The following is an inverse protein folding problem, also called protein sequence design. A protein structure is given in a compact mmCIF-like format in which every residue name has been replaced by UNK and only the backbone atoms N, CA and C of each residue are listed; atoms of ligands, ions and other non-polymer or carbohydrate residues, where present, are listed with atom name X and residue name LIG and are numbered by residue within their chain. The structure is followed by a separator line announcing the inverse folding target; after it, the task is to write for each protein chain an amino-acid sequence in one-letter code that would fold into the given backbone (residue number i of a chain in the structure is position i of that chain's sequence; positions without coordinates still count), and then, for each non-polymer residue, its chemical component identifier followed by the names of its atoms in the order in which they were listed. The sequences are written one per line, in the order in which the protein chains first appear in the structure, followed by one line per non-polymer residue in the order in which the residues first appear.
data_IF_199297988847
#
_entry.id   IF_199297988847
#
_cell.length_a   1.000
_cell.length_b   1.000
_cell.length_c   1.000
_cell.angle_alpha   90.00
_cell.angle_beta   90.00
_cell.angle_gamma   90.00
#
_symmetry.space_group_name_H-M   'P 1'
#
loop_
_entity.id
_entity.type
_entity.pdbx_description
1 polymer ?
#
# COMPACT_ATOMS: atom_id res chain seq x y z
N UNK A 1 30.03 -5.76 3.75
CA UNK A 1 28.95 -5.24 3.56
C UNK A 1 28.94 -3.57 4.39
N UNK A 2 28.73 -2.75 3.71
CA UNK A 2 28.56 -1.20 4.55
C UNK A 2 26.95 -1.20 4.55
N UNK A 3 26.99 -1.40 6.37
CA UNK A 3 25.62 -0.67 7.14
C UNK A 3 24.95 0.18 6.46
N UNK A 4 23.86 -0.14 5.65
CA UNK A 4 23.06 0.82 5.27
C UNK A 4 22.26 1.81 6.39
N UNK A 5 22.32 3.38 6.89
CA UNK A 5 21.92 4.09 7.78
C UNK A 5 21.06 4.82 7.03
N UNK A 6 19.56 3.78 7.81
CA UNK A 6 18.36 4.78 7.81
C UNK A 6 18.53 5.78 8.93
N UNK A 7 17.80 6.58 8.66
CA UNK A 7 16.90 7.82 9.89
C UNK A 7 15.98 7.90 9.79
N UNK A 8 15.33 7.81 11.06
CA UNK A 8 13.59 7.59 11.13
C UNK A 8 13.40 8.81 12.16
N UNK A 9 12.09 9.61 11.34
CA UNK A 9 11.43 10.71 12.34
C UNK A 9 9.92 10.64 12.14
N UNK A 10 9.37 11.10 13.26
CA UNK A 10 8.02 11.58 13.08
C UNK A 10 7.50 12.77 12.96
N UNK A 11 6.90 13.63 12.39
CA UNK A 11 6.10 14.31 12.30
C UNK A 11 4.76 14.69 12.78
N UNK A 12 4.36 15.50 14.06
CA UNK A 12 3.09 15.83 14.12
C UNK A 12 2.20 16.87 13.27
N UNK A 13 1.21 16.66 12.58
CA UNK A 13 0.13 17.24 11.87
C UNK A 13 -1.10 17.08 12.02
N UNK A 14 -1.70 18.19 11.60
CA UNK A 14 -3.36 18.02 11.98
C UNK A 14 -3.74 17.03 11.41
N UNK A 15 -4.93 16.59 12.47
CA UNK A 15 -5.91 15.64 12.08
C UNK A 15 -6.72 16.22 11.04
N UNK A 16 -6.98 17.20 11.33
CA UNK A 16 -8.24 17.56 10.25
C UNK A 16 -6.96 18.88 9.26
N UNK A 17 -7.02 19.18 8.48
CA UNK A 17 -6.21 20.13 7.28
C UNK A 17 -7.53 20.96 7.10
N UNK A 18 -7.36 21.93 7.56
CA UNK A 18 -8.34 23.02 6.45
C UNK A 18 -8.39 23.24 5.26
N UNK A 19 -9.56 23.42 4.66
CA UNK A 19 -9.89 24.66 3.66
C UNK A 19 -9.64 25.61 4.61
N UNK A 20 -9.43 26.58 4.00
CA UNK A 20 -10.05 28.25 5.17
C UNK A 20 -11.73 28.08 5.14
N UNK A 21 -11.79 27.78 6.65
CA UNK A 21 -13.21 28.10 6.50
C UNK A 21 -13.66 29.61 5.74
N UNK A 22 -14.24 29.72 5.07
CA UNK A 22 -15.01 30.88 4.51
C UNK A 22 -16.06 31.95 5.61
N UNK A 23 -16.11 31.01 6.84
CA UNK A 23 -16.94 31.35 7.61
C UNK A 23 -15.81 31.36 8.89
N UNK A 24 -15.70 32.16 9.48
CA UNK A 24 -15.22 33.39 10.93
C UNK A 24 -14.76 31.82 11.76
N UNK A 25 -14.17 32.52 13.03
CA UNK A 25 -14.32 32.41 14.23
C UNK A 25 -13.37 30.93 14.50
N UNK A 26 -11.61 31.11 15.29
CA UNK A 26 -11.30 29.58 15.53
C UNK A 26 -12.16 29.86 16.96
N UNK A 27 -12.54 29.00 17.73
CA UNK A 27 -13.16 28.48 19.19
C UNK A 27 -12.44 27.53 19.83
N UNK A 28 -11.18 27.61 20.05
CA UNK A 28 -11.19 26.16 21.21
C UNK A 28 -10.52 24.61 20.92
N UNK A 29 -9.88 23.94 21.48
CA UNK A 29 -8.75 23.98 22.28
C UNK A 29 -7.42 23.82 20.97
N UNK A 30 -6.10 23.17 21.55
CA UNK A 30 -5.15 22.39 20.87
C UNK A 30 -6.05 21.88 19.43
N UNK A 31 -5.76 21.96 18.12
CA UNK A 31 -6.09 21.56 16.56
C UNK A 31 -5.77 19.77 16.95
N UNK A 32 -6.74 18.94 16.65
CA UNK A 32 -6.40 17.26 17.17
C UNK A 32 -5.07 17.54 16.18
N UNK A 33 -4.42 16.19 16.96
CA UNK A 33 -3.22 15.77 15.62
C UNK A 33 -2.73 14.54 15.71
N UNK A 34 -2.40 14.01 14.69
CA UNK A 34 -1.77 12.79 14.42
C UNK A 34 -0.31 12.92 14.06
N UNK A 35 -0.14 11.90 14.49
CA UNK A 35 1.88 11.41 14.20
C UNK A 35 1.77 11.06 12.71
N UNK A 36 3.02 10.99 11.69
CA UNK A 36 2.97 10.15 10.91
C UNK A 36 4.47 10.22 10.61
N UNK A 37 4.57 8.57 10.15
CA UNK A 37 6.35 7.97 10.17
C UNK A 37 6.65 8.67 9.10
N UNK A 38 8.32 8.96 9.18
CA UNK A 38 9.06 8.52 8.11
C UNK A 38 10.57 8.52 8.09
N UNK A 39 10.55 8.01 7.11
CA UNK A 39 12.15 7.37 6.94
C UNK A 39 12.81 8.04 5.38
N UNK A 40 14.11 7.90 5.78
CA UNK A 40 15.40 8.76 4.84
C UNK A 40 16.63 7.66 4.58
N UNK A 41 16.93 7.36 3.73
CA UNK A 41 18.15 6.43 3.65
C UNK A 41 19.22 7.72 2.95
N UNK A 42 20.01 8.36 3.30
CA UNK A 42 20.96 9.23 2.89
C UNK A 42 22.15 8.40 1.67
N UNK A 43 21.86 9.54 0.52
CA UNK A 43 23.22 9.22 -0.41
C UNK A 43 24.47 9.20 -0.13
N UNK A 44 25.45 8.46 -0.45
CA UNK A 44 26.46 8.95 0.21
C UNK A 44 27.48 9.48 -0.47
N UNK A 45 27.10 10.32 -1.37
CA UNK A 45 27.50 11.67 -2.14
C UNK A 45 26.08 12.15 -2.84
N UNK A 46 25.53 13.16 -2.11
CA UNK A 46 24.07 13.61 -2.63
C UNK A 46 24.45 14.71 -3.96
N UNK A 47 23.29 14.18 -4.43
CA UNK A 47 23.07 14.90 -6.48
C UNK A 47 22.04 15.80 -6.41
N UNK A 48 21.46 16.13 -4.91
CA UNK A 48 20.59 16.95 -5.13
C UNK A 48 19.26 16.32 -5.58
N UNK A 49 19.04 15.32 -5.36
CA UNK A 49 17.73 14.61 -5.71
C UNK A 49 17.16 13.58 -4.38
N UNK A 50 15.78 13.89 -4.43
CA UNK A 50 15.60 13.12 -3.29
C UNK A 50 14.40 12.67 -4.12
N UNK A 51 13.72 11.29 -3.84
CA UNK A 51 13.05 10.14 -4.29
C UNK A 51 11.76 9.38 -3.26
N UNK A 52 11.09 10.22 -3.31
CA UNK A 52 9.91 9.81 -2.06
C UNK A 52 9.04 8.49 -2.50
N UNK A 53 9.11 7.43 -2.21
CA UNK A 53 8.30 6.53 -2.07
C UNK A 53 7.18 6.66 -1.85
N UNK A 54 6.19 6.13 -2.38
CA UNK A 54 4.57 6.08 -1.52
C UNK A 54 3.73 4.80 -1.94
N UNK A 55 3.82 4.30 -0.66
CA UNK A 55 3.34 2.51 -0.83
C UNK A 55 2.67 2.53 -1.41
N UNK A 56 2.08 1.17 -1.96
CA UNK A 56 0.94 0.22 -2.45
C UNK A 56 -0.12 0.10 -1.61
N UNK A 57 -0.75 -1.02 -1.60
CA UNK A 57 -1.75 -1.55 -0.55
C UNK A 57 -3.59 -1.42 -1.39
N UNK A 58 -3.95 -0.62 -0.41
CA UNK A 58 -3.65 0.61 0.56
C UNK A 58 -3.12 -0.12 1.99
N UNK A 59 -3.20 0.47 2.66
CA UNK A 59 -2.22 -0.48 4.05
C UNK A 59 -0.54 -0.74 4.21
N UNK A 60 -0.23 -0.53 2.88
CA UNK A 60 1.55 -0.49 3.17
C UNK A 60 2.11 0.64 3.86
N UNK A 61 2.87 0.31 4.39
CA UNK A 61 3.75 0.93 5.25
C UNK A 61 5.23 1.23 4.21
N UNK A 62 5.59 2.83 3.66
CA UNK A 62 6.46 3.20 2.65
C UNK A 62 7.56 2.90 3.59
N UNK A 63 7.44 3.28 5.00
CA UNK A 63 9.08 3.50 5.89
C UNK A 63 9.56 2.00 6.32
N UNK A 64 8.50 0.75 6.01
CA UNK A 64 9.09 -0.89 6.09
C UNK A 64 10.13 -1.34 4.83
N UNK A 65 9.05 -0.60 3.98
CA UNK A 65 9.31 -1.43 2.44
C UNK A 65 11.27 -0.30 1.98
N UNK A 66 10.83 1.13 2.21
CA UNK A 66 12.05 1.81 1.82
C UNK A 66 13.51 0.88 1.91
N UNK A 67 14.57 0.35 3.24
CA UNK A 67 15.43 -0.35 2.78
C UNK A 67 15.41 -1.22 1.92
N UNK A 68 14.26 -1.99 1.85
CA UNK A 68 13.88 -3.44 0.34
C UNK A 68 14.22 -2.70 -0.74
N UNK A 69 13.58 -1.47 -1.26
CA UNK A 69 13.35 -0.54 -2.26
C UNK A 69 14.94 -0.19 -2.89
N UNK A 70 15.63 1.00 -1.53
CA UNK A 70 17.38 0.96 -1.55
C UNK A 70 17.82 -0.13 -1.89
N UNK A 71 18.15 -0.72 -1.32
CA UNK A 71 19.01 -2.36 -1.55
C UNK A 71 18.43 -2.78 -2.85
N UNK A 72 17.33 -2.21 -3.58
CA UNK A 72 17.28 -2.99 -5.20
C UNK A 72 17.64 -1.77 -5.94
N UNK A 73 17.17 -0.98 -5.89
CA UNK A 73 17.07 0.58 -6.72
C UNK A 73 18.63 1.95 -6.37
N UNK A 74 19.20 1.63 -5.21
CA UNK A 74 19.91 2.32 -4.79
C UNK A 74 21.16 2.30 -5.86
N UNK A 75 21.82 1.49 -6.54
CA UNK A 75 23.01 1.81 -7.08
C UNK A 75 22.30 2.36 -8.52
N UNK A 76 21.07 2.42 -9.22
CA UNK A 76 20.82 2.99 -10.16
C UNK A 76 20.13 4.43 -9.94
N UNK A 77 19.89 4.69 -9.16
CA UNK A 77 19.80 6.21 -8.35
C UNK A 77 20.86 6.41 -7.60
N UNK A 78 21.87 6.26 -7.56
CA UNK A 78 23.29 6.69 -6.83
C UNK A 78 23.50 8.28 -7.05
N UNK A 79 23.45 8.78 -5.39
CA UNK A 79 23.41 10.08 -5.34
C UNK A 79 22.27 11.04 -4.90
N UNK A 80 21.01 9.96 -5.28
CA UNK A 80 19.46 10.41 -4.41
C UNK A 80 19.52 9.71 -3.22
N UNK A 81 18.74 10.96 -2.18
CA UNK A 81 17.99 10.69 -1.22
C UNK A 81 16.80 10.07 -1.26
N UNK A 82 16.43 8.52 -0.41
CA UNK A 82 15.43 7.73 -0.81
C UNK A 82 14.78 8.20 0.30
N UNK A 83 13.20 8.76 0.13
CA UNK A 83 12.30 9.06 1.05
C UNK A 83 10.98 8.19 1.43
N UNK A 84 10.54 7.76 2.56
CA UNK A 84 9.41 7.38 2.75
C UNK A 84 8.57 8.22 3.86
N UNK A 85 6.81 7.89 3.36
CA UNK A 85 6.45 8.57 4.43
C UNK A 85 5.36 7.57 5.10
N UNK A 86 4.80 7.04 6.05
CA UNK A 86 3.54 6.04 6.00
C UNK A 86 2.12 6.83 6.32
N UNK A 87 1.77 6.21 5.11
CA UNK A 87 0.04 7.17 5.08
C UNK A 87 -0.59 7.05 6.28
N UNK A 88 -1.72 7.59 6.27
CA UNK A 88 -2.56 7.74 7.55
C UNK A 88 -3.32 6.01 7.42
N UNK A 89 -3.09 5.81 8.67
CA UNK A 89 -3.77 4.63 9.06
C UNK A 89 -2.69 3.36 8.56
N UNK A 90 -1.41 3.88 8.56
CA UNK A 90 -0.74 2.48 7.94
C UNK A 90 0.52 2.31 8.95
N UNK A 91 1.29 1.56 9.04
CA UNK A 91 2.54 1.61 9.84
C UNK A 91 3.18 2.47 11.11
N UNK A 92 3.92 3.46 10.82
CA UNK A 92 4.03 4.46 12.33
C UNK A 92 3.39 5.57 12.18
N UNK A 93 2.20 5.43 10.90
CA UNK A 93 1.60 6.32 11.14
C UNK A 93 -0.02 6.15 11.57
N UNK A 94 -0.27 5.97 13.23
CA UNK A 94 -1.24 5.71 13.27
C UNK A 94 -1.87 4.33 12.72
N UNK A 95 -1.43 3.28 12.55
CA UNK A 95 -2.02 1.85 12.40
C UNK A 95 -3.50 1.73 11.94
N UNK A 96 -4.38 1.80 11.49
CA UNK A 96 -5.27 0.61 12.17
C UNK A 96 -4.94 -0.39 12.06
N UNK A 97 -5.47 -1.72 12.92
CA UNK A 97 -5.13 -3.05 13.28
C UNK A 97 -6.95 -3.25 14.10
N UNK A 98 -6.85 -4.83 14.19
CA UNK A 98 -7.76 -5.65 14.83
C UNK A 98 -7.26 -6.50 15.62
N UNK A 99 -6.13 -6.30 16.74
CA UNK A 99 -5.79 -7.21 17.12
C UNK A 99 -5.95 -9.05 18.00
N UNK A 100 -7.34 -8.48 18.50
CA UNK A 100 -8.36 -9.74 18.57
C UNK A 100 -8.21 -10.56 17.59
N UNK A 101 -8.80 -10.13 15.95
CA UNK A 101 -8.87 -10.79 14.89
C UNK A 101 -7.62 -11.22 14.21
N UNK A 102 -6.65 -10.20 14.23
CA UNK A 102 -5.13 -10.25 13.34
C UNK A 102 -4.07 -11.10 14.81
N UNK A 103 -4.87 -12.05 15.90
CA UNK A 103 -3.83 -12.65 16.61
C UNK A 103 -3.81 -13.95 15.92
N UNK A 104 -2.21 -14.60 16.09
CA UNK A 104 -2.13 -16.30 15.83
C UNK A 104 -3.42 -16.89 16.65
N UNK A 105 -3.83 -17.99 16.26
CA UNK A 105 -4.84 -18.41 16.37
C UNK A 105 -6.51 -17.94 16.90
N UNK A 106 -6.37 -16.94 16.10
CA UNK A 106 -7.87 -16.58 15.27
C UNK A 106 -8.17 -17.37 14.22
N UNK A 107 -9.64 -16.98 14.09
CA UNK A 107 -10.15 -17.98 12.77
C UNK A 107 -9.27 -17.45 11.40
N UNK A 108 -8.63 -16.56 10.94
CA UNK A 108 -7.84 -16.69 9.81
C UNK A 108 -6.27 -16.27 10.69
N UNK A 109 -5.74 -16.92 11.25
CA UNK A 109 -4.43 -17.52 12.12
C UNK A 109 -3.42 -15.89 11.73
N UNK A 110 -3.83 -14.78 12.07
CA UNK A 110 -2.97 -13.98 12.15
C UNK A 110 -3.49 -13.13 10.83
N UNK A 111 -3.88 -13.26 9.71
CA UNK A 111 -4.40 -12.50 9.30
C UNK A 111 -6.25 -12.39 8.92
N UNK A 112 -7.05 -11.89 8.37
CA UNK A 112 -8.22 -11.56 8.59
C UNK A 112 -9.22 -12.31 7.79
N UNK A 113 -9.88 -13.76 8.58
CA UNK A 113 -10.98 -14.41 7.84
C UNK A 113 -12.20 -13.33 7.53
N UNK A 114 -13.19 -14.30 6.44
CA UNK A 114 -14.51 -13.43 6.47
C UNK A 114 -15.20 -12.85 7.37
N UNK A 115 -15.24 -14.17 8.46
CA UNK A 115 -16.32 -14.10 9.51
C UNK A 115 -15.55 -13.08 10.43
N UNK A 116 -14.26 -12.09 10.52
CA UNK A 116 -13.69 -11.49 11.34
C UNK A 116 -13.59 -9.93 10.77
N UNK A 117 -13.99 -10.00 9.48
CA UNK A 117 -14.10 -8.54 9.03
C UNK A 117 -15.58 -7.95 9.42
N UNK A 118 -16.40 -8.60 10.50
CA UNK A 118 -17.60 -7.19 10.56
C UNK A 118 -17.11 -7.10 12.38
N UNK A 119 -16.36 -8.06 13.15
CA UNK A 119 -15.71 -7.60 14.43
C UNK A 119 -14.43 -6.86 14.19
N UNK A 120 -14.39 -7.18 13.37
CA UNK A 120 -13.18 -5.96 13.71
C UNK A 120 -13.02 -4.57 12.87
N UNK A 121 -14.21 -4.70 12.40
CA UNK A 121 -15.20 -2.83 11.54
C UNK A 121 -15.67 -2.56 13.13
N UNK A 122 -16.22 -3.64 13.92
CA UNK A 122 -16.66 -3.04 15.23
C UNK A 122 -15.84 -2.20 16.47
N UNK A 123 -14.47 -3.07 16.06
CA UNK A 123 -13.78 -2.83 17.31
C UNK A 123 -12.99 -1.35 16.66
N UNK A 124 -12.66 -1.34 15.21
CA UNK A 124 -11.83 0.07 14.89
C UNK A 124 -13.10 1.16 14.85
N UNK A 125 -14.09 0.98 15.04
CA UNK A 125 -15.43 2.11 14.95
C UNK A 125 -15.55 2.55 16.36
N UNK A 126 -15.03 1.86 16.97
CA UNK A 126 -15.29 1.91 18.79
C UNK A 126 -13.97 2.66 19.26
N UNK A 127 -12.82 1.73 18.71
CA UNK A 127 -11.38 2.29 19.22
C UNK A 127 -10.60 3.76 18.57
N UNK A 128 -11.24 4.14 17.26
CA UNK A 128 -11.02 4.84 16.11
C UNK A 128 -11.73 6.03 16.02
N UNK A 129 -12.77 6.12 16.04
CA UNK A 129 -14.12 6.63 15.78
C UNK A 129 -13.77 8.15 15.79
N UNK A 130 -13.33 8.80 15.91
CA UNK A 130 -12.95 10.26 15.49
C UNK A 130 -11.67 10.66 14.43
N UNK A 131 -11.41 9.24 14.49
CA UNK A 131 -9.91 9.45 13.55
C UNK A 131 -10.56 9.01 12.78
N UNK A 132 -11.27 7.52 12.18
CA UNK A 132 -11.55 7.29 11.17
C UNK A 132 -12.17 8.10 9.72
N UNK A 133 -12.87 9.21 10.05
CA UNK A 133 -12.74 10.07 8.88
C UNK A 133 -11.85 11.27 8.34
N UNK A 134 -10.75 11.22 9.11
CA UNK A 134 -9.76 11.65 8.73
C UNK A 134 -8.78 11.02 8.00
N UNK A 135 -8.82 9.63 7.91
CA UNK A 135 -7.61 8.65 7.84
C UNK A 135 -8.11 8.95 6.17
N UNK A 136 -8.07 10.00 5.58
CA UNK A 136 -7.84 9.79 3.52
C UNK A 136 -6.87 10.40 2.94
N UNK A 137 -7.11 9.96 1.73
CA UNK A 137 -5.96 10.61 0.90
C UNK A 137 -5.40 11.48 0.72
N UNK A 138 -6.79 12.70 0.41
CA UNK A 138 -6.33 14.05 0.64
C UNK A 138 -5.77 14.79 1.89
N UNK A 139 -5.92 13.81 3.47
CA UNK A 139 -5.18 13.99 4.30
C UNK A 139 -3.44 14.18 4.09
N UNK A 140 -3.12 12.72 3.87
CA UNK A 140 -1.84 11.95 3.57
C UNK A 140 -1.48 13.25 2.71
N UNK A 141 -1.99 13.42 1.71
CA UNK A 141 -1.53 14.48 0.89
C UNK A 141 -0.87 15.97 1.29
N UNK A 142 -1.41 16.08 2.58
CA UNK A 142 -1.70 17.77 2.79
C UNK A 142 -0.58 16.72 4.23
N UNK A 143 0.11 16.17 4.12
CA UNK A 143 1.18 15.44 5.22
C UNK A 143 2.39 15.34 4.44
N UNK A 144 2.24 14.63 3.15
CA UNK A 144 3.22 14.85 2.48
C UNK A 144 4.10 16.23 1.90
N UNK A 145 2.92 17.05 1.67
CA UNK A 145 3.12 18.34 1.63
C UNK A 145 4.21 18.90 2.52
N UNK A 146 3.80 19.01 3.94
CA UNK A 146 4.08 19.73 4.69
C UNK A 146 5.99 18.61 4.96
N UNK A 147 5.63 17.19 4.52
CA UNK A 147 6.93 16.91 4.58
C UNK A 147 8.15 17.36 3.96
N UNK A 148 7.57 17.73 2.51
CA UNK A 148 8.50 18.48 1.68
C UNK A 148 9.08 19.36 1.76
N UNK A 149 7.83 20.34 2.22
CA UNK A 149 8.38 21.65 3.03
C UNK A 149 9.67 21.71 4.20
N UNK A 150 9.70 20.64 4.63
CA UNK A 150 10.53 20.87 5.81
C UNK A 150 11.69 19.99 5.27
N UNK A 151 11.94 19.34 4.09
CA UNK A 151 12.79 18.14 3.43
C UNK A 151 13.65 18.90 2.08
N UNK A 152 12.87 19.47 1.84
CA UNK A 152 13.09 20.15 0.30
C UNK A 152 14.54 20.80 0.44
N UNK A 153 14.30 21.99 1.12
CA UNK A 153 15.81 22.79 0.68
C UNK A 153 15.47 23.13 -0.80
N UNK A 154 16.56 22.65 -1.74
CA UNK A 154 16.98 23.02 -2.85
C UNK A 154 16.91 21.94 -4.34
N UNK A 155 16.63 20.84 -3.13
CA UNK A 155 16.91 19.61 -4.37
C UNK A 155 15.67 19.48 -4.82
N UNK A 156 15.76 18.53 -5.98
CA UNK A 156 15.00 18.11 -6.99
C UNK A 156 14.14 17.00 -6.34
N UNK A 157 12.67 17.25 -6.21
CA UNK A 157 12.14 15.98 -5.57
C UNK A 157 11.05 15.22 -6.75
N UNK A 158 11.38 14.10 -6.29
CA UNK A 158 11.00 12.70 -7.72
C UNK A 158 9.67 12.23 -6.36
N UNK A 159 8.71 11.86 -7.11
CA UNK A 159 7.44 10.88 -6.40
C UNK A 159 7.65 9.59 -7.32
N UNK A 160 7.50 8.92 -6.64
CA UNK A 160 7.41 7.03 -6.79
C UNK A 160 5.91 6.53 -6.36
N UNK A 161 5.39 7.05 -6.70
CA UNK A 161 3.58 5.90 -6.46
C UNK A 161 4.16 4.86 -7.08
N UNK A 162 3.35 3.44 -6.25
CA UNK A 162 3.16 2.11 -6.74
C UNK A 162 2.03 1.49 -6.54
N UNK A 163 1.22 0.98 -6.87
CA UNK A 163 -0.03 0.63 -6.66
C UNK A 163 -0.80 1.48 -6.35
N UNK A 164 -1.41 1.52 -5.38
CA UNK A 164 -2.47 2.42 -4.34
C UNK A 164 -1.86 4.03 -4.34
N UNK A 165 -0.32 4.00 -4.23
CA UNK A 165 0.80 4.85 -3.93
C UNK A 165 0.60 5.56 -5.22
N UNK A 166 0.20 5.33 -6.29
CA UNK A 166 0.11 5.76 -7.54
C UNK A 166 -1.13 6.80 -7.52
N UNK A 167 -2.29 6.43 -6.96
CA UNK A 167 -3.48 6.96 -6.66
C UNK A 167 -3.33 8.32 -5.34
N UNK A 168 -2.97 8.11 -4.17
CA UNK A 168 -1.95 9.20 -4.15
C UNK A 168 -0.92 10.12 -4.68
N UNK A 169 -0.09 9.71 -5.35
CA UNK A 169 0.92 10.86 -6.67
C UNK A 169 -0.32 11.67 -7.06
N UNK A 170 -1.42 10.80 -7.84
CA UNK A 170 -1.89 11.53 -8.65
C UNK A 170 -2.90 12.62 -7.76
N UNK A 171 -3.46 12.27 -6.50
CA UNK A 171 -3.69 13.28 -6.04
C UNK A 171 -2.92 14.54 -5.30
N UNK A 172 -1.78 13.89 -4.75
CA UNK A 172 -0.64 14.95 -4.64
C UNK A 172 -0.74 16.13 -6.04
N UNK A 173 -0.23 15.53 -7.06
CA UNK A 173 0.03 16.53 -7.72
C UNK A 173 -1.05 17.51 -8.07
N UNK A 174 -2.54 16.56 -8.27
CA UNK A 174 -3.38 17.95 -8.19
C UNK A 174 -3.47 18.74 -7.35
N UNK A 175 -3.23 18.31 -6.30
CA UNK A 175 -3.44 19.61 -5.02
C UNK A 175 -1.73 20.00 -5.16
N UNK A 176 -0.74 20.17 -5.20
CA UNK A 176 0.83 20.63 -5.05
C UNK A 176 1.09 20.67 -6.39
N UNK A 177 0.91 20.71 -7.44
CA UNK A 177 2.17 20.39 -8.76
C UNK A 177 3.30 21.30 -8.76
N UNK A 178 3.47 22.19 -8.15
CA UNK A 178 4.63 22.91 -8.16
C UNK A 178 5.61 22.17 -7.11
N UNK A 179 4.94 21.47 -6.30
CA UNK A 179 5.89 20.60 -4.41
C UNK A 179 6.87 19.80 -5.91
N UNK A 180 6.70 19.38 -6.84
CA UNK A 180 7.54 18.03 -7.34
C UNK A 180 8.26 18.63 -8.69
N UNK A 181 9.44 17.83 -9.25
CA UNK A 181 10.14 17.96 -10.11
C UNK A 181 9.68 16.56 -11.12
N UNK A 182 8.99 15.40 -10.76
CA UNK A 182 8.68 14.25 -11.75
C UNK A 182 8.50 13.40 -10.63
N UNK A 183 7.20 12.61 -11.34
CA UNK A 183 6.35 11.34 -11.28
C UNK A 183 6.70 10.24 -11.84
N UNK A 184 7.06 9.30 -10.79
CA UNK A 184 6.76 7.83 -11.36
C UNK A 184 5.79 7.11 -10.91
N UNK A 185 5.32 6.60 -11.60
CA UNK A 185 3.53 5.66 -11.36
C UNK A 185 3.75 4.58 -12.09
N UNK A 186 4.02 3.85 -10.79
CA UNK A 186 4.32 1.81 -10.98
C UNK A 186 2.81 1.36 -10.79
N UNK A 187 2.78 0.35 -11.71
CA UNK A 187 1.24 0.00 -11.79
C UNK A 187 -0.13 0.64 -11.39
N UNK A 188 -0.05 1.70 -12.48
CA UNK A 188 -0.97 2.49 -12.03
C UNK A 188 -2.66 2.16 -12.05
N UNK A 189 -2.94 2.74 -10.76
CA UNK A 189 -4.01 2.67 -10.37
C UNK A 189 -5.65 4.44 -10.60
N UNK A 190 -5.51 4.46 -11.55
CA UNK A 190 -6.11 5.23 -12.19
C UNK A 190 -7.57 6.28 -11.29
N UNK A 191 -7.33 7.25 -11.27
CA UNK A 191 -8.45 8.28 -10.65
C UNK A 191 -10.31 7.75 -11.05
N UNK A 192 -10.51 6.74 -10.12
CA UNK A 192 -12.51 6.13 -10.21
C UNK A 192 -12.01 5.02 -10.59
N UNK A 193 -10.76 4.16 -10.57
CA UNK A 193 -10.52 2.83 -10.83
C UNK A 193 -11.29 2.12 -9.60
N UNK A 194 -12.29 0.99 -9.43
CA UNK A 194 -12.48 0.35 -8.80
C UNK A 194 -11.96 -1.02 -8.29
N UNK A 195 -12.57 -1.84 -6.98
CA UNK A 195 -12.05 -3.47 -7.06
C UNK A 195 -12.28 -4.18 -7.59
N UNK A 196 -13.76 -3.95 -8.07
CA UNK A 196 -14.51 -4.54 -9.32
C UNK A 196 -14.11 -4.77 -10.62
N UNK A 197 -13.45 -3.25 -11.01
CA UNK A 197 -12.40 -3.39 -12.22
C UNK A 197 -10.91 -3.92 -12.16
N UNK A 198 -10.33 -4.17 -11.29
CA UNK A 198 -9.07 -4.82 -10.60
C UNK A 198 -9.65 -6.47 -11.07
N UNK A 199 -10.59 -7.16 -10.66
CA UNK A 199 -11.15 -8.26 -10.05
C UNK A 199 -10.82 -8.86 -11.61
N UNK A 200 -11.76 -8.13 -12.26
CA UNK A 200 -12.00 -8.15 -13.93
C UNK A 200 -11.18 -8.26 -14.88
N UNK A 201 -10.02 -7.02 -14.20
CA UNK A 201 -8.70 -7.10 -15.15
C UNK A 201 -7.76 -8.60 -14.95
N UNK A 202 -7.36 -8.87 -13.39
CA UNK A 202 -7.00 -10.17 -12.82
C UNK A 202 -7.09 -11.26 -13.71
N UNK A 203 -8.85 -11.13 -13.34
CA UNK A 203 -9.40 -12.37 -13.98
C UNK A 203 -9.09 -12.64 -15.61
N UNK A 204 -9.04 -11.89 -16.40
CA UNK A 204 -8.78 -12.21 -18.13
C UNK A 204 -7.02 -11.72 -17.86
N UNK A 205 -6.65 -11.61 -17.19
CA UNK A 205 -5.15 -11.88 -17.32
C UNK A 205 -4.86 -13.29 -17.42
N UNK A 206 -5.14 -13.66 -15.81
CA UNK A 206 -5.43 -15.39 -15.55
C UNK A 206 -6.09 -15.89 -16.64
N UNK A 207 -7.12 -15.68 -17.47
CA UNK A 207 -7.86 -16.44 -18.25
C UNK A 207 -6.32 -16.26 -19.90
N UNK A 208 -5.43 -15.55 -20.17
CA UNK A 208 -5.31 -15.07 -21.02
C UNK A 208 -3.68 -15.58 -20.87
N UNK A 209 -3.31 -16.53 -19.54
CA UNK A 209 -2.06 -16.79 -19.25
C UNK A 209 -2.69 -18.70 -19.19
N UNK A 210 -3.75 -18.87 -19.36
CA UNK A 210 -4.13 -20.36 -19.46
C UNK A 210 -4.15 -20.68 -20.51
N UNK A 211 -4.94 -19.65 -21.57
CA UNK A 211 -4.68 -19.99 -23.33
C UNK A 211 -3.63 -19.98 -23.20
N UNK A 212 -2.90 -19.48 -23.11
CA UNK A 212 -1.11 -19.67 -24.24
C UNK A 212 -0.61 -20.82 -22.89
N UNK A 213 -0.78 -21.52 -22.43
CA UNK A 213 -0.87 -22.78 -21.60
C UNK A 213 -1.43 -24.09 -22.47
N UNK A 214 -2.37 -23.95 -22.79
CA UNK A 214 -3.56 -24.88 -24.03
C UNK A 214 -2.68 -24.85 -25.78
N UNK A 215 -1.45 -23.49 -26.12
CA UNK A 215 -1.34 -23.78 -26.84
C UNK A 215 0.31 -24.48 -26.75
N UNK A 216 1.20 -24.19 -25.49
CA UNK A 216 1.99 -24.66 -24.97
C UNK A 216 2.43 -26.35 -25.10
N UNK A 217 2.70 -27.02 -25.53
CA UNK A 217 2.86 -28.66 -25.56
C UNK A 217 3.41 -29.07 -24.27
N UNK A 218 4.02 -28.63 -23.47
CA UNK A 218 4.66 -28.98 -22.18
C UNK A 218 3.31 -29.03 -21.33
N UNK A 219 3.05 -27.37 -21.29
CA UNK A 219 1.66 -27.06 -20.68
C UNK A 219 0.48 -27.75 -20.59
N UNK A 220 0.08 -27.96 -21.84
CA UNK A 220 -1.08 -28.32 -21.85
C UNK A 220 -1.16 -30.08 -22.06
N UNK A 221 0.39 -30.76 -22.10
CA UNK A 221 0.40 -32.06 -21.50
C UNK A 221 -0.21 -32.17 -20.12
N UNK A 222 0.38 -31.06 -19.34
CA UNK A 222 0.18 -31.16 -17.92
C UNK A 222 -1.40 -30.73 -17.22
N UNK A 223 -2.05 -29.87 -18.56
CA UNK A 223 -3.32 -29.53 -17.84
C UNK A 223 -4.48 -29.52 -18.52
N UNK A 224 -3.92 -30.14 -19.74
CA UNK A 224 -5.13 -30.52 -20.46
C UNK A 224 -5.80 -29.62 -21.38
N UNK A 225 -6.42 -29.54 -22.67
CA UNK A 225 -6.98 -29.15 -23.11
C UNK A 225 -7.23 -27.83 -23.50
N UNK A 226 -8.05 -27.78 -21.67
CA UNK A 226 -8.54 -26.30 -21.51
C UNK A 226 -7.79 -26.39 -20.26
N UNK A 227 -7.14 -25.36 -19.98
CA UNK A 227 -6.76 -25.34 -18.60
C UNK A 227 -7.54 -23.97 -18.01
N UNK A 228 -8.91 -23.32 -18.61
CA UNK A 228 -9.31 -22.32 -18.00
C UNK A 228 -10.68 -22.75 -17.74
N UNK A 229 -10.37 -23.84 -17.94
CA UNK A 229 -12.25 -24.37 -17.56
C UNK A 229 -11.86 -25.21 -16.30
N UNK A 230 -10.46 -26.04 -16.16
CA UNK A 230 -9.61 -26.45 -15.38
C UNK A 230 -9.56 -26.04 -13.88
N UNK A 231 -9.39 -24.62 -14.03
CA UNK A 231 -9.06 -23.94 -12.99
C UNK A 231 -10.43 -23.18 -12.48
N UNK A 232 -10.92 -22.84 -13.50
CA UNK A 232 -12.47 -22.64 -13.10
C UNK A 232 -13.93 -24.03 -12.27
N UNK A 233 -13.06 -24.77 -12.68
CA UNK A 233 -13.83 -26.19 -12.05
C UNK A 233 -12.89 -26.49 -10.36
N UNK A 234 -11.64 -26.02 -10.22
CA UNK A 234 -11.00 -25.94 -8.79
C UNK A 234 -11.95 -26.47 -7.69
N UNK A 235 -12.72 -24.93 -7.69
CA UNK A 235 -12.92 -24.83 -6.00
C UNK A 235 -14.12 -25.81 -5.95
N UNK A 236 -15.09 -26.32 -6.79
CA UNK A 236 -16.36 -27.15 -7.03
C UNK A 236 -15.21 -28.87 -6.73
N UNK A 237 -13.82 -29.05 -7.03
CA UNK A 237 -13.21 -30.44 -6.79
C UNK A 237 -12.95 -30.15 -5.75
N UNK A 238 -12.40 -29.29 -4.81
CA UNK A 238 -11.74 -29.05 -3.85
C UNK A 238 -12.86 -29.25 -2.83
N UNK A 239 -14.13 -28.44 -3.03
CA UNK A 239 -15.36 -28.61 -2.08
C UNK A 239 -16.06 -30.29 -2.04
N UNK A 240 -15.71 -31.03 -2.96
CA UNK A 240 -16.10 -32.05 -3.34
C UNK A 240 -14.85 -33.15 -2.67
N UNK A 241 -13.78 -32.84 -1.97
CA UNK A 241 -13.45 -33.74 -1.26
C UNK A 241 -11.87 -33.53 -2.11
N UNK A 242 -11.62 -33.75 -3.66
CA UNK A 242 -10.42 -34.11 -4.30
C UNK A 242 -9.33 -33.88 -4.45
N UNK A 243 -8.87 -33.09 -3.47
CA UNK A 243 -7.83 -32.67 -3.10
C UNK A 243 -6.32 -33.34 -3.56
N UNK A 244 -6.59 -34.89 -2.96
CA UNK A 244 -5.19 -35.83 -3.56
C UNK A 244 -5.24 -35.80 -4.98
N UNK A 245 -6.73 -36.36 -5.28
CA UNK A 245 -6.65 -36.02 -7.02
C UNK A 245 -6.25 -34.84 -7.74
N UNK A 246 -6.22 -33.96 -7.66
CA UNK A 246 -5.63 -32.49 -7.86
C UNK A 246 -3.90 -32.83 -7.09
N UNK A 247 -3.17 -33.61 -6.68
CA UNK A 247 -2.52 -33.66 -5.76
C UNK A 247 -2.07 -32.47 -5.27
N UNK A 248 -3.24 -31.54 -5.19
CA UNK A 248 -2.79 -30.32 -3.45
C UNK A 248 -3.26 -31.11 -2.33
N UNK A 249 -1.65 -30.96 -1.24
CA UNK A 249 -1.48 -31.34 0.00
C UNK A 249 -2.68 -30.57 0.82
N UNK A 250 -3.14 -32.12 1.69
CA UNK A 250 -4.40 -31.66 2.50
C UNK A 250 -3.53 -31.22 3.84
N UNK A 251 -4.05 -29.97 4.30
CA UNK A 251 -3.11 -29.93 5.77
C UNK A 251 -3.93 -30.81 6.68
N UNK A 252 -3.14 -31.45 7.62
CA UNK A 252 -3.93 -32.37 8.43
C UNK A 252 -4.55 -31.99 9.34
N UNK A 253 -5.31 -30.26 9.55
CA UNK A 253 -6.01 -29.58 10.35
C UNK A 253 -7.35 -29.75 9.21
N UNK A 254 -7.39 -30.09 8.45
CA UNK A 254 -8.98 -30.33 7.58
C UNK A 254 -9.71 -31.70 7.53
N UNK A 255 -8.97 -32.43 8.19
CA UNK A 255 -9.43 -33.93 8.09
C UNK A 255 -9.97 -34.37 9.63
#
# INVERSE_FOLDING_TARGET
MATMAAECATMTVPLVHGEPSVHGEPTEPRPATLDVALMRVRARQPSGRQLWYLAGGPGGAGTSLLPLLHRRYGAAWQGADFYAIDHRGTGGSHRLSCPAQEAPGSPGDGLLAPAEVDPCIESLRRDHGDVLPHLTVTASVHDLAAALEVTRGRSRVLLWGNSFGTYWAQRFVERYPEAVDGVFLEALVPVGYSYRAFDHGMNDAGRRLLQRCADEPACRERFGADPVALAEGLPARLHAGHCEALALPVPASWV
#
